data_IF_408784173649
#
_entry.id   IF_408784173649
#
_cell.length_a   1.000
_cell.length_b   1.000
_cell.length_c   1.000
_cell.angle_alpha   90.00
_cell.angle_beta   90.00
_cell.angle_gamma   90.00
#
_symmetry.space_group_name_H-M   'P 1'
#
loop_
_entity.id
_entity.type
_entity.pdbx_description
1 polymer ?
#
# COMPACT_ATOMS: atom_id res chain seq x y z
N UNK A 1 -52.61 23.15 6.38
CA UNK A 1 -51.85 23.49 5.28
C UNK A 1 -51.58 22.93 4.38
N UNK A 2 -52.39 22.61 3.17
CA UNK A 2 -52.71 23.35 1.75
C UNK A 2 -51.83 24.24 1.43
N UNK A 3 -51.47 24.09 0.20
CA UNK A 3 -51.52 23.05 -0.77
C UNK A 3 -50.10 22.87 -2.05
N UNK A 4 -49.77 21.60 -2.69
CA UNK A 4 -49.26 21.74 -3.75
C UNK A 4 -49.49 22.46 -4.96
N UNK A 5 -48.62 23.35 -5.53
CA UNK A 5 -48.74 23.79 -6.86
C UNK A 5 -48.19 22.69 -7.93
N UNK A 6 -49.26 22.32 -9.09
CA UNK A 6 -49.21 22.19 -10.41
C UNK A 6 -50.15 23.22 -10.91
N UNK A 7 -48.64 23.18 -12.44
CA UNK A 7 -49.01 23.45 -14.05
C UNK A 7 -48.11 23.16 -14.77
N UNK A 8 -48.22 22.11 -15.94
CA UNK A 8 -49.02 21.74 -17.02
C UNK A 8 -48.75 22.69 -18.30
N UNK A 9 -48.41 22.20 -19.14
CA UNK A 9 -48.78 22.97 -20.40
C UNK A 9 -48.20 21.90 -21.61
N UNK A 10 -48.71 21.30 -22.51
CA UNK A 10 -49.40 20.16 -23.56
C UNK A 10 -48.23 20.46 -24.70
N UNK A 11 -47.41 20.49 -25.11
CA UNK A 11 -47.78 19.46 -26.87
C UNK A 11 -47.86 20.63 -28.62
N UNK A 12 -47.36 20.44 -29.26
CA UNK A 12 -47.01 19.35 -29.85
C UNK A 12 -46.08 19.74 -31.49
N UNK A 13 -45.47 18.20 -31.62
CA UNK A 13 -45.32 18.12 -33.68
C UNK A 13 -44.37 19.43 -34.24
N UNK A 14 -42.71 18.77 -34.80
CA UNK A 14 -42.57 19.42 -35.55
C UNK A 14 -42.03 18.54 -36.41
N UNK A 15 -42.60 18.01 -37.75
CA UNK A 15 -42.16 17.56 -38.49
C UNK A 15 -40.98 18.07 -39.66
N UNK A 16 -39.77 17.64 -40.29
CA UNK A 16 -38.74 18.28 -40.83
C UNK A 16 -37.96 16.96 -41.15
N UNK A 17 -38.26 16.93 -42.54
CA UNK A 17 -37.22 16.44 -43.21
C UNK A 17 -36.13 15.00 -43.39
N UNK A 18 -36.29 14.14 -43.67
CA UNK A 18 -35.31 13.27 -44.35
C UNK A 18 -34.27 13.51 -45.03
N UNK A 19 -33.21 13.48 -44.67
CA UNK A 19 -31.84 13.35 -45.59
C UNK A 19 -31.90 11.76 -45.47
N UNK A 20 -31.66 10.76 -46.32
CA UNK A 20 -30.54 10.05 -46.00
C UNK A 20 -29.51 10.12 -46.86
N UNK A 21 -28.20 10.08 -45.27
CA UNK A 21 -27.08 10.50 -45.45
C UNK A 21 -26.66 8.57 -45.96
N UNK A 22 -25.50 8.74 -46.83
CA UNK A 22 -24.94 7.49 -47.18
C UNK A 22 -23.77 6.50 -46.18
N UNK A 23 -24.58 5.58 -46.42
CA UNK A 23 -24.07 4.50 -45.46
C UNK A 23 -22.55 4.25 -45.96
N UNK A 24 -21.68 4.71 -45.43
CA UNK A 24 -20.38 4.95 -45.23
C UNK A 24 -20.20 3.48 -44.04
N UNK A 25 -20.06 2.79 -45.06
CA UNK A 25 -19.48 1.00 -44.72
C UNK A 25 -18.73 1.31 -43.67
N UNK A 26 -18.50 0.49 -42.41
CA UNK A 26 -17.20 0.46 -41.18
C UNK A 26 -16.39 0.14 -41.99
N UNK A 27 -15.47 0.88 -42.15
CA UNK A 27 -14.09 0.90 -42.49
C UNK A 27 -13.42 0.76 -40.98
N UNK A 28 -12.51 -0.58 -41.14
CA UNK A 28 -11.72 -0.89 -39.92
C UNK A 28 -11.93 -0.29 -38.71
N UNK A 29 -12.51 -1.21 -37.33
CA UNK A 29 -12.93 -1.16 -36.08
C UNK A 29 -11.67 -1.71 -35.28
N UNK A 30 -10.56 -2.47 -36.00
CA UNK A 30 -9.98 -2.55 -34.98
C UNK A 30 -9.04 -2.31 -34.42
N UNK A 31 -8.55 -0.90 -34.92
CA UNK A 31 -7.40 0.35 -34.45
C UNK A 31 -8.14 0.66 -33.10
N UNK A 32 -9.23 1.10 -32.92
CA UNK A 32 -9.89 2.06 -31.75
C UNK A 32 -10.48 1.06 -30.29
N UNK A 33 -10.31 0.01 -30.37
CA UNK A 33 -10.44 -0.94 -29.22
C UNK A 33 -9.16 -1.49 -28.68
N UNK A 34 -8.05 -1.67 -29.47
CA UNK A 34 -6.80 -2.11 -29.20
C UNK A 34 -6.32 -0.99 -28.18
N UNK A 35 -6.24 0.60 -29.12
CA UNK A 35 -5.65 1.41 -28.54
C UNK A 35 -6.03 2.08 -27.00
N UNK A 36 -7.50 1.99 -26.86
CA UNK A 36 -8.55 1.96 -25.79
C UNK A 36 -7.88 0.54 -24.48
N UNK A 37 -7.46 -0.31 -24.68
CA UNK A 37 -6.84 -1.50 -23.49
C UNK A 37 -5.09 -1.14 -23.38
N UNK A 38 -4.77 -0.52 -24.26
CA UNK A 38 -3.12 -0.08 -24.34
C UNK A 38 -3.06 0.60 -23.13
N UNK A 39 -4.08 1.67 -23.47
CA UNK A 39 -4.50 2.84 -22.15
C UNK A 39 -4.96 2.55 -20.77
N UNK A 40 -6.08 1.68 -20.68
CA UNK A 40 -6.35 1.08 -19.46
C UNK A 40 -4.85 -0.05 -18.53
N UNK A 41 -4.35 -0.84 -19.74
CA UNK A 41 -3.41 -1.49 -19.04
C UNK A 41 -2.20 -0.18 -18.67
N UNK A 42 -1.81 0.87 -19.09
CA UNK A 42 -1.02 1.44 -19.13
C UNK A 42 -1.43 2.14 -17.56
N UNK A 43 -2.53 2.48 -17.30
CA UNK A 43 -3.50 3.38 -15.88
C UNK A 43 -3.22 2.05 -14.72
N UNK A 44 -3.49 0.71 -15.46
CA UNK A 44 -3.52 -0.33 -14.20
C UNK A 44 -2.30 -0.60 -13.88
N UNK A 45 -1.00 -0.70 -14.63
CA UNK A 45 0.48 -0.36 -14.16
C UNK A 45 1.01 0.62 -12.92
N UNK A 46 -0.04 2.07 -13.86
CA UNK A 46 0.48 3.46 -12.66
C UNK A 46 -0.12 3.29 -11.31
N UNK A 47 -1.42 2.46 -11.34
CA UNK A 47 -2.32 2.54 -10.46
C UNK A 47 -1.32 1.20 -9.51
N UNK A 48 -1.27 0.53 -9.95
CA UNK A 48 -0.41 -1.00 -8.97
C UNK A 48 0.78 -0.23 -8.60
N UNK A 49 1.56 0.37 -9.24
CA UNK A 49 2.61 0.86 -9.10
C UNK A 49 2.44 2.14 -7.95
N UNK A 50 1.72 2.86 -7.97
CA UNK A 50 1.21 3.93 -6.47
C UNK A 50 1.29 2.96 -5.37
N UNK A 51 0.26 1.64 -5.52
CA UNK A 51 -0.07 0.97 -4.13
C UNK A 51 1.32 0.18 -3.75
N UNK A 52 2.56 0.04 -4.39
CA UNK A 52 3.31 -0.81 -4.27
C UNK A 52 4.30 0.50 -3.66
N UNK A 53 4.21 1.46 -3.92
CA UNK A 53 5.01 2.50 -3.35
C UNK A 53 3.86 3.13 -1.69
N UNK A 54 3.44 2.96 -1.63
CA UNK A 54 2.46 3.24 -0.51
C UNK A 54 2.26 2.05 0.68
N UNK A 55 2.24 0.42 0.07
CA UNK A 55 2.56 -0.31 0.89
C UNK A 55 4.14 -0.38 1.29
N UNK A 56 5.18 -0.33 0.16
CA UNK A 56 6.73 0.04 0.92
C UNK A 56 6.58 0.78 1.93
N UNK A 57 6.16 2.33 1.85
CA UNK A 57 6.29 3.43 2.63
C UNK A 57 5.73 2.93 4.29
N UNK A 58 3.91 2.67 4.16
CA UNK A 58 3.43 1.79 5.56
C UNK A 58 4.61 0.76 6.12
N UNK A 59 5.28 0.21 5.24
CA UNK A 59 6.27 -1.16 5.52
C UNK A 59 7.45 -0.35 6.09
N UNK A 60 7.77 0.55 5.64
CA UNK A 60 9.09 1.39 5.95
C UNK A 60 8.92 1.67 7.52
N UNK A 61 7.47 2.72 7.78
CA UNK A 61 7.32 3.15 8.79
C UNK A 61 7.36 2.03 10.17
N UNK A 62 6.56 1.16 10.15
CA UNK A 62 6.34 0.10 10.50
C UNK A 62 7.72 -0.70 11.15
N UNK A 63 8.56 -0.82 10.10
CA UNK A 63 10.07 -1.36 10.23
C UNK A 63 11.27 -0.24 11.14
N UNK A 64 10.57 1.05 11.44
CA UNK A 64 11.11 2.29 11.82
C UNK A 64 10.91 2.42 12.97
N UNK A 65 9.76 1.91 13.63
CA UNK A 65 9.00 2.25 15.02
C UNK A 65 10.02 0.64 16.12
N UNK A 66 9.97 -0.31 15.20
CA UNK A 66 10.31 -1.59 15.57
C UNK A 66 11.65 -1.47 15.44
N UNK A 67 12.91 -0.45 14.92
CA UNK A 67 14.17 -0.15 15.01
C UNK A 67 14.24 0.57 16.46
N UNK A 68 13.16 1.33 16.22
CA UNK A 68 13.37 2.59 17.70
C UNK A 68 13.05 1.51 18.69
N UNK A 69 11.76 0.43 18.79
CA UNK A 69 11.69 -0.09 20.24
C UNK A 69 12.72 -1.30 21.07
N UNK A 70 13.55 -1.74 19.29
CA UNK A 70 14.66 -2.54 19.86
C UNK A 70 15.94 -1.71 20.42
N UNK A 71 16.44 -0.31 19.86
CA UNK A 71 16.66 0.17 20.55
C UNK A 71 17.01 0.75 22.22
N UNK A 72 15.84 0.75 22.47
CA UNK A 72 14.86 0.71 23.87
C UNK A 72 15.41 -0.14 24.31
N UNK A 73 15.06 -1.38 24.12
CA UNK A 73 15.34 -2.80 24.86
C UNK A 73 16.92 -3.02 25.18
N UNK A 74 17.48 -2.62 24.26
CA UNK A 74 19.10 -2.76 24.20
C UNK A 74 19.94 -1.59 25.22
N UNK A 75 19.03 -0.24 25.14
CA UNK A 75 19.65 0.62 26.21
C UNK A 75 19.34 0.09 27.49
N UNK A 76 17.83 -0.33 27.93
CA UNK A 76 17.26 -0.63 29.24
C UNK A 76 17.76 -1.41 29.65
N UNK A 77 18.68 -2.89 28.75
CA UNK A 77 19.47 -3.91 28.95
C UNK A 77 20.51 -3.60 29.57
N UNK A 78 21.70 -2.64 28.82
CA UNK A 78 22.68 -2.32 29.08
C UNK A 78 22.76 -1.33 30.82
N UNK A 79 21.30 -0.62 30.87
CA UNK A 79 20.92 -0.13 32.68
C UNK A 79 20.68 -1.21 33.53
N UNK A 80 20.58 -2.03 33.11
CA UNK A 80 20.08 -3.47 33.62
C UNK A 80 21.35 -3.52 34.51
N UNK A 81 22.38 -4.11 33.03
CA UNK A 81 23.66 -4.67 33.25
C UNK A 81 24.42 -4.17 34.12
N UNK A 82 24.68 -2.54 34.11
CA UNK A 82 25.39 -1.90 34.82
C UNK A 82 24.87 -1.43 36.35
N UNK A 83 23.67 -1.56 36.27
CA UNK A 83 22.75 -1.61 38.04
C UNK A 83 23.28 -2.91 38.72
N UNK A 84 23.42 -4.10 37.67
CA UNK A 84 23.80 -5.40 38.85
C UNK A 84 25.70 -5.37 38.88
N UNK A 85 26.03 -4.76 37.81
CA UNK A 85 27.52 -4.73 37.84
C UNK A 85 27.90 -3.62 38.92
N UNK A 86 26.90 -2.95 39.51
CA UNK A 86 27.38 -2.12 40.18
C UNK A 86 28.05 -2.55 41.60
N UNK A 87 29.13 -1.65 42.33
CA UNK A 87 29.30 -2.88 43.50
C UNK A 87 28.27 -2.87 44.62
N UNK A 88 27.92 -3.75 45.54
CA UNK A 88 27.39 -4.29 46.47
C UNK A 88 28.01 -3.15 47.66
N UNK A 89 27.39 -2.40 48.29
CA UNK A 89 28.06 -1.92 49.59
C UNK A 89 27.70 -2.49 51.13
N UNK A 90 28.79 -3.07 51.48
CA UNK A 90 28.36 -3.95 53.16
C UNK A 90 27.29 -3.32 53.44
N UNK A 91 26.35 -2.00 53.49
CA UNK A 91 24.80 -1.87 54.59
C UNK A 91 24.22 -1.90 53.80
N UNK A 92 23.27 -2.43 54.36
CA UNK A 92 21.84 -3.12 53.64
C UNK A 92 20.62 -1.93 53.42
N UNK A 93 20.71 -0.86 53.91
CA UNK A 93 19.71 -0.27 53.49
C UNK A 93 20.18 0.39 51.65
N UNK A 94 21.75 0.12 51.39
CA UNK A 94 21.97 0.38 50.12
C UNK A 94 22.09 -0.93 49.13
N UNK A 95 22.21 -2.40 50.02
CA UNK A 95 22.26 -3.43 49.11
C UNK A 95 20.32 -3.37 48.94
N UNK A 96 19.56 -3.02 49.96
CA UNK A 96 17.94 -3.41 49.86
C UNK A 96 17.19 -2.18 48.53
N UNK A 97 18.30 -1.15 48.39
CA UNK A 97 18.09 -0.08 47.49
C UNK A 97 18.64 -0.81 45.93
N UNK A 98 19.81 -1.02 45.82
CA UNK A 98 20.33 -1.68 44.60
C UNK A 98 19.48 -3.12 43.92
N UNK A 99 18.60 -3.75 44.99
CA UNK A 99 18.41 -4.81 44.56
C UNK A 99 16.32 -4.53 44.24
N UNK A 100 16.18 -3.44 44.79
CA UNK A 100 15.05 -2.64 44.25
C UNK A 100 15.09 -2.18 42.58
N UNK A 101 16.68 -1.55 42.37
CA UNK A 101 16.61 -0.88 41.18
C UNK A 101 16.44 -1.54 40.07
N UNK A 102 17.71 -3.20 40.42
CA UNK A 102 17.95 -3.81 39.59
C UNK A 102 16.41 -4.61 39.15
N UNK A 103 15.46 -5.05 40.15
CA UNK A 103 14.04 -5.32 40.12
C UNK A 103 13.23 -4.25 38.86
N UNK A 104 13.09 -3.08 39.53
CA UNK A 104 12.91 -1.93 38.18
C UNK A 104 12.96 -2.12 37.13
N UNK A 105 14.07 -2.06 37.07
CA UNK A 105 15.02 -2.50 35.60
C UNK A 105 15.03 -3.58 34.93
N UNK A 106 14.70 -4.56 35.53
CA UNK A 106 13.76 -6.10 34.92
C UNK A 106 13.09 -5.89 34.34
N UNK A 107 11.98 -5.28 35.35
CA UNK A 107 10.45 -4.71 35.13
C UNK A 107 9.98 -4.58 33.51
N UNK A 108 10.59 -3.06 33.86
CA UNK A 108 10.97 -1.89 32.49
C UNK A 108 11.62 -2.75 31.10
N UNK A 109 12.77 -3.92 31.50
CA UNK A 109 13.19 -4.58 29.74
C UNK A 109 12.13 -5.80 29.84
N UNK A 110 11.19 -6.19 30.75
CA UNK A 110 10.63 -7.06 30.49
C UNK A 110 9.41 -6.56 29.62
N UNK A 111 8.80 -5.24 29.89
CA UNK A 111 7.48 -4.81 29.18
C UNK A 111 8.06 -4.44 27.89
N UNK A 112 9.18 -4.12 27.61
CA UNK A 112 9.87 -3.19 26.19
C UNK A 112 9.59 -4.88 25.38
N UNK A 113 10.28 -5.82 26.08
CA UNK A 113 10.49 -6.85 25.17
C UNK A 113 8.91 -7.62 24.43
N UNK A 114 7.97 -7.25 25.60
CA UNK A 114 6.70 -7.60 25.10
C UNK A 114 6.18 -6.65 24.12
N UNK A 115 6.01 -5.23 24.35
CA UNK A 115 5.52 -4.38 23.47
C UNK A 115 6.64 -4.69 21.90
N UNK A 116 7.64 -5.25 21.86
CA UNK A 116 8.23 -5.14 20.99
C UNK A 116 8.15 -6.41 20.10
N UNK A 117 7.19 -7.42 20.83
CA UNK A 117 6.43 -9.02 20.38
C UNK A 117 5.48 -8.55 19.87
N UNK A 118 4.63 -7.84 20.73
CA UNK A 118 3.42 -7.78 20.07
C UNK A 118 3.46 -6.62 19.06
N UNK A 119 4.74 -5.91 18.67
CA UNK A 119 4.72 -5.17 17.09
C UNK A 119 5.30 -6.54 15.90
N UNK A 120 5.31 -7.25 16.34
CA UNK A 120 6.49 -8.67 15.41
C UNK A 120 5.09 -8.80 14.29
N UNK A 121 4.07 -8.88 14.68
CA UNK A 121 2.74 -9.58 13.57
C UNK A 121 2.50 -8.27 12.46
N UNK A 122 2.61 -7.35 13.05
CA UNK A 122 2.21 -5.88 12.56
C UNK A 122 3.25 -5.80 11.14
N UNK A 123 4.17 -6.25 11.26
CA UNK A 123 5.35 -5.53 10.56
C UNK A 123 5.42 -6.79 9.57
N UNK A 124 5.30 -7.91 10.26
CA UNK A 124 5.24 -9.52 9.22
C UNK A 124 4.19 -9.19 8.04
N UNK A 125 2.95 -8.78 8.73
CA UNK A 125 1.80 -8.33 7.89
C UNK A 125 1.93 -7.54 7.06
N UNK A 126 2.78 -6.15 7.05
CA UNK A 126 3.00 -4.94 6.47
C UNK A 126 4.32 -5.23 5.20
N UNK A 127 5.14 -5.99 5.49
CA UNK A 127 5.81 -7.05 4.75
C UNK A 127 5.26 -7.80 3.66
N UNK A 128 4.18 -8.13 4.09
CA UNK A 128 4.13 -9.42 2.89
C UNK A 128 3.35 -8.71 1.91
N UNK A 129 2.09 -7.74 2.77
CA UNK A 129 1.66 -6.97 1.84
C UNK A 129 2.47 -5.50 0.62
N UNK A 130 3.54 -5.82 1.55
CA UNK A 130 4.29 -4.45 0.46
C UNK A 130 5.10 -5.65 -0.59
N UNK A 131 5.34 -6.87 -0.29
CA UNK A 131 6.29 -7.80 -1.09
C UNK A 131 4.75 -8.52 -2.32
N UNK A 132 4.02 -8.60 -1.58
CA UNK A 132 2.63 -8.47 -2.67
C UNK A 132 2.29 -7.67 -3.67
N UNK A 133 2.26 -6.49 -3.11
CA UNK A 133 1.71 -4.96 -3.88
C UNK A 133 2.98 -5.09 -4.93
N UNK A 134 3.96 -5.26 -4.72
CA UNK A 134 5.45 -4.83 -5.48
C UNK A 134 4.97 -6.09 -6.60
N UNK A 135 5.08 -7.64 -6.34
CA UNK A 135 5.13 -8.32 -6.86
C UNK A 135 3.46 -8.60 -8.52
N UNK A 136 2.43 -7.69 -7.97
CA UNK A 136 1.61 -7.24 -8.73
C UNK A 136 1.96 -6.53 -10.11
N UNK A 137 2.89 -5.70 -9.32
CA UNK A 137 3.37 -4.10 -9.82
C UNK A 137 3.86 -4.24 -10.81
N UNK A 138 4.77 -5.86 -11.04
CA UNK A 138 6.17 -6.21 -11.65
C UNK A 138 5.17 -6.84 -12.55
N UNK A 139 3.89 -7.97 -12.26
CA UNK A 139 3.40 -8.97 -12.98
C UNK A 139 2.76 -8.23 -14.30
N UNK A 140 2.39 -6.84 -13.89
CA UNK A 140 1.63 -5.75 -15.03
C UNK A 140 2.31 -5.21 -15.60
N UNK A 141 3.39 -4.92 -15.19
CA UNK A 141 4.47 -4.04 -16.10
C UNK A 141 5.20 -5.46 -17.28
N UNK A 142 5.58 -6.77 -16.75
CA UNK A 142 5.69 -7.97 -18.31
C UNK A 142 4.64 -8.15 -18.88
N UNK A 143 3.13 -8.18 -18.25
CA UNK A 143 2.42 -7.99 -19.26
C UNK A 143 2.07 -7.33 -20.03
N UNK A 144 2.64 -5.89 -19.98
CA UNK A 144 2.74 -5.24 -20.99
C UNK A 144 3.77 -5.08 -21.79
N UNK A 145 4.91 -5.12 -21.60
CA UNK A 145 5.88 -5.47 -22.41
C UNK A 145 5.90 -6.70 -23.47
N UNK A 146 5.05 -7.76 -23.25
CA UNK A 146 4.86 -8.64 -23.85
C UNK A 146 3.52 -8.65 -24.79
N UNK A 147 2.69 -7.99 -24.08
CA UNK A 147 1.55 -7.10 -25.01
C UNK A 147 2.22 -6.49 -26.85
N UNK A 148 3.36 -5.57 -25.75
CA UNK A 148 3.19 -4.75 -27.12
C UNK A 148 4.58 -5.60 -27.83
N UNK A 149 5.39 -6.23 -27.33
CA UNK A 149 6.22 -7.27 -28.67
C UNK A 149 5.04 -7.94 -29.16
N UNK A 150 4.18 -8.22 -29.17
CA UNK A 150 2.93 -9.20 -29.91
C UNK A 150 2.25 -7.95 -30.60
N UNK A 151 2.31 -7.05 -30.40
CA UNK A 151 1.81 -5.77 -31.73
C UNK A 151 2.71 -5.39 -32.23
N UNK A 152 3.64 -5.64 -32.10
CA UNK A 152 5.00 -4.78 -32.79
C UNK A 152 4.94 -6.15 -34.38
N UNK A 153 4.98 -7.93 -33.46
CA UNK A 153 5.30 -8.79 -34.03
C UNK A 153 4.19 -9.06 -35.40
N UNK A 154 2.94 -8.58 -34.66
CA UNK A 154 1.63 -8.40 -35.67
C UNK A 154 1.18 -7.25 -37.14
N UNK A 155 2.15 -6.27 -36.15
CA UNK A 155 2.31 -5.30 -37.56
C UNK A 155 3.43 -5.46 -37.98
N UNK A 156 4.54 -6.19 -38.06
CA UNK A 156 5.61 -6.48 -38.61
C UNK A 156 5.26 -7.39 -39.77
N UNK A 157 4.04 -8.41 -39.75
CA UNK A 157 3.82 -9.25 -40.33
C UNK A 157 2.43 -9.10 -41.16
N UNK A 158 2.05 -7.78 -41.03
CA UNK A 158 1.03 -7.15 -41.92
C UNK A 158 1.45 -6.35 -42.77
N UNK A 159 2.70 -5.95 -42.75
CA UNK A 159 3.54 -5.06 -43.48
C UNK A 159 4.29 -5.50 -44.22
N UNK A 160 4.54 -6.93 -44.40
CA UNK A 160 5.49 -8.17 -45.20
C UNK A 160 4.32 -8.46 -45.60
#
# INVERSE_FOLDING_TARGET
MKAPSREARDDPAGCGGAARRPIAGPRGGGGRLMGSRDRQMAELARIARLQADLELRRYAGYRGHAEAMRRHVEDTREELTAAMAAPASDRLDQWRLATALVGYRAGQLHQAEEALRRMQPALDAARAAAATAFGRAEAIAELRRLTARQEQEQKARRTS
#
